data_IF_300966141354
#
_entry.id   IF_300966141354
#
_cell.length_a   1.000
_cell.length_b   1.000
_cell.length_c   1.000
_cell.angle_alpha   90.00
_cell.angle_beta   90.00
_cell.angle_gamma   90.00
#
_symmetry.space_group_name_H-M   'P 1'
#
loop_
_entity.id
_entity.type
_entity.pdbx_description
1 polymer ?
#
# COMPACT_ATOMS: atom_id res chain seq x y z
N UNK A 1 7.43 -4.81 5.68
CA UNK A 1 6.34 -3.97 5.77
C UNK A 1 4.77 -4.50 5.72
N UNK A 2 4.41 -5.25 6.48
CA UNK A 2 3.15 -5.56 6.69
C UNK A 2 1.89 -4.71 7.22
N UNK A 3 0.81 -4.06 6.87
CA UNK A 3 0.01 -3.53 7.45
C UNK A 3 -1.96 -4.45 7.33
N UNK A 4 -1.92 -4.37 8.67
CA UNK A 4 -3.20 -5.58 8.94
C UNK A 4 -4.23 -3.94 8.74
N UNK A 5 -5.40 -4.34 7.80
CA UNK A 5 -5.84 -3.55 7.27
C UNK A 5 -6.75 -3.95 6.31
N UNK A 6 -8.57 -3.24 6.29
CA UNK A 6 -9.09 -3.55 5.51
C UNK A 6 -8.98 -2.91 4.12
N UNK A 7 -8.98 -3.27 2.90
CA UNK A 7 -8.67 -2.88 1.33
C UNK A 7 -9.83 -3.03 0.49
N UNK A 8 -10.44 -1.93 -0.16
CA UNK A 8 -11.34 -2.15 -1.16
C UNK A 8 -10.50 -1.54 -2.47
N UNK A 9 -10.20 -2.37 -3.90
CA UNK A 9 -9.78 -1.90 -4.70
C UNK A 9 -10.80 -1.78 -5.55
N UNK A 10 -11.30 -0.31 -6.09
CA UNK A 10 -11.71 0.28 -7.14
C UNK A 10 -11.16 0.56 -8.71
N UNK A 11 -11.55 0.03 -9.13
CA UNK A 11 -11.16 0.37 -10.82
C UNK A 11 -11.91 0.95 -11.56
N UNK A 12 -11.59 2.75 -11.31
CA UNK A 12 -12.33 3.55 -12.23
C UNK A 12 -12.71 3.64 -13.42
N UNK A 13 -13.93 4.11 -13.65
CA UNK A 13 -14.27 3.24 -15.29
C UNK A 13 -14.19 2.34 -15.76
N UNK A 14 -13.74 1.36 -15.04
CA UNK A 14 -14.25 -0.10 -15.96
C UNK A 14 -15.06 -1.00 -15.23
N UNK A 15 -15.98 -0.98 -15.93
CA UNK A 15 -17.50 -1.65 -15.34
C UNK A 15 -17.64 -2.51 -15.43
N UNK A 16 -16.83 -3.56 -15.81
CA UNK A 16 -16.10 -4.92 -16.10
C UNK A 16 -15.32 -5.51 -14.62
N UNK A 17 -14.58 -4.46 -13.76
CA UNK A 17 -14.31 -4.97 -12.75
C UNK A 17 -15.00 -4.48 -11.60
N UNK A 18 -15.24 -5.46 -11.02
CA UNK A 18 -16.39 -4.69 -9.30
C UNK A 18 -15.39 -4.94 -8.38
N UNK A 19 -15.50 -3.83 -7.12
CA UNK A 19 -14.42 -3.44 -6.59
C UNK A 19 -14.33 -5.05 -5.32
N UNK A 20 -13.29 -4.84 -5.21
CA UNK A 20 -12.58 -6.88 -4.22
C UNK A 20 -12.31 -5.66 -2.86
N UNK A 21 -13.01 -6.05 -2.08
CA UNK A 21 -13.13 -5.64 0.00
C UNK A 21 -12.08 -6.91 -0.23
N UNK A 22 -10.77 -7.16 0.79
CA UNK A 22 -9.77 -7.83 1.05
C UNK A 22 -9.75 -7.56 3.13
N UNK A 23 -9.47 -8.44 3.64
CA UNK A 23 -9.74 -7.86 5.42
C UNK A 23 -8.13 -8.25 5.48
N UNK A 24 -7.48 -8.32 4.52
CA UNK A 24 -5.76 -9.38 4.63
C UNK A 24 -4.97 -8.70 5.59
N UNK A 25 -4.74 -7.02 4.71
CA UNK A 25 -4.23 -5.53 4.98
C UNK A 25 -3.35 -5.76 4.03
N UNK A 26 -2.47 -5.30 3.87
CA UNK A 26 -1.35 -4.73 2.33
C UNK A 26 -0.14 -5.22 2.87
N UNK A 27 0.75 -5.28 1.87
CA UNK A 27 2.04 -5.38 2.44
C UNK A 27 2.96 -5.08 1.32
N UNK A 28 3.87 -4.32 1.24
CA UNK A 28 5.34 -3.53 0.85
C UNK A 28 6.12 -4.60 1.03
N UNK A 29 6.79 -4.30 -0.23
CA UNK A 29 7.97 -5.47 -0.50
C UNK A 29 8.74 -5.53 -1.61
N UNK A 30 9.83 -5.41 -1.75
CA UNK A 30 10.76 -5.23 -2.89
C UNK A 30 10.67 -6.20 -4.61
N UNK A 31 10.38 -5.77 -5.05
CA UNK A 31 10.24 -6.68 -6.55
C UNK A 31 12.43 -7.09 -7.15
N UNK A 32 12.17 -7.91 -8.14
CA UNK A 32 13.53 -8.29 -8.41
C UNK A 32 14.02 -7.24 -9.27
N UNK A 33 13.71 -5.68 -9.49
CA UNK A 33 14.48 -4.79 -9.96
C UNK A 33 14.15 -3.84 -9.19
N UNK A 34 14.12 -3.99 -7.70
CA UNK A 34 13.97 -3.23 -6.42
C UNK A 34 13.51 -2.30 -6.24
N UNK A 35 12.72 -2.02 -6.79
CA UNK A 35 11.16 -1.35 -7.35
C UNK A 35 10.21 -1.75 -5.92
N UNK A 36 9.55 -1.02 -5.09
CA UNK A 36 8.80 -0.99 -4.06
C UNK A 36 7.28 -1.25 -4.51
N UNK A 37 7.00 -2.69 -4.40
CA UNK A 37 5.36 -3.28 -4.67
C UNK A 37 4.68 -3.14 -3.70
N UNK A 38 3.38 -2.23 -3.88
CA UNK A 38 2.03 -2.59 -2.80
C UNK A 38 1.33 -3.85 -2.99
N UNK A 39 1.94 -4.74 -2.51
CA UNK A 39 0.82 -5.93 -2.57
C UNK A 39 -0.50 -6.03 -1.69
N UNK A 40 -1.84 -6.37 -2.64
CA UNK A 40 -2.95 -7.02 -1.85
C UNK A 40 -3.72 -8.29 -2.37
N UNK A 41 -3.85 -9.05 -0.49
CA UNK A 41 -3.94 -10.35 -0.85
C UNK A 41 -2.85 -11.19 -0.20
N UNK A 42 -2.36 -12.53 -0.45
CA UNK A 42 -1.80 -13.90 -0.26
C UNK A 42 -0.85 -14.64 -1.06
N UNK A 43 0.02 -15.00 -1.36
CA UNK A 43 0.37 -16.20 -1.92
C UNK A 43 -0.26 -15.86 -3.59
N UNK A 44 -0.01 -16.55 -4.42
CA UNK A 44 -0.65 -16.61 -5.76
C UNK A 44 -1.63 -15.75 -6.53
N UNK A 45 -2.67 -15.45 -5.68
CA UNK A 45 -3.44 -14.48 -6.09
C UNK A 45 -3.40 -12.85 -5.09
N UNK A 46 -2.32 -12.80 -5.37
CA UNK A 46 -1.99 -11.67 -4.56
C UNK A 46 -1.70 -10.52 -5.78
N UNK A 47 -2.34 -9.39 -5.62
CA UNK A 47 -2.06 -8.54 -7.33
C UNK A 47 -1.20 -7.64 -6.42
N UNK A 48 -0.19 -7.12 -6.97
CA UNK A 48 0.88 -6.14 -6.96
C UNK A 48 0.55 -4.86 -7.47
N UNK A 49 1.16 -3.38 -7.00
CA UNK A 49 1.44 -2.25 -7.84
C UNK A 49 2.46 -2.21 -7.66
N UNK A 50 3.48 -1.58 -8.75
CA UNK A 50 4.87 -1.51 -8.68
C UNK A 50 4.45 0.36 -8.44
N UNK A 51 4.79 1.21 -6.96
CA UNK A 51 4.74 1.77 -6.86
C UNK A 51 5.13 3.42 -7.63
N UNK A 52 6.58 3.35 -7.73
CA UNK A 52 7.24 4.11 -8.50
C UNK A 52 6.71 4.07 -10.07
N UNK A 53 5.63 3.63 -10.63
CA UNK A 53 5.26 3.38 -12.11
C UNK A 53 3.70 4.34 -11.83
N UNK A 54 3.26 3.92 -10.42
CA UNK A 54 1.61 3.99 -10.88
C UNK A 54 1.50 4.84 -9.22
N UNK A 55 1.76 5.16 -8.65
CA UNK A 55 1.32 6.62 -7.24
C UNK A 55 1.61 7.59 -8.05
N UNK A 56 -0.17 8.17 -7.88
CA UNK A 56 -0.72 9.47 -8.86
C UNK A 56 -1.16 10.47 -7.54
N UNK A 57 -1.89 9.68 -6.87
CA UNK A 57 -2.28 10.59 -5.63
C UNK A 57 -2.61 9.89 -4.17
N UNK A 58 -1.99 10.90 -2.99
CA UNK A 58 -2.50 10.54 -1.43
C UNK A 58 -3.73 10.64 -1.11
N UNK A 59 -4.55 10.62 -0.61
CA UNK A 59 -5.69 11.17 -0.09
C UNK A 59 -5.77 10.63 1.52
N UNK A 60 -4.86 11.63 2.28
CA UNK A 60 -4.68 10.95 4.00
C UNK A 60 -5.48 12.10 4.80
N UNK A 61 -6.60 12.55 4.90
CA UNK A 61 -6.93 13.62 5.48
C UNK A 61 -7.78 12.93 6.72
N UNK A 62 -8.10 11.40 6.90
CA UNK A 62 -8.30 9.86 8.22
C UNK A 62 -7.33 9.50 8.44
N UNK A 63 -6.30 9.62 8.79
CA UNK A 63 -5.13 8.69 8.98
C UNK A 63 -5.63 8.37 10.90
N UNK A 64 -5.92 8.99 11.65
CA UNK A 64 -6.24 9.38 12.75
C UNK A 64 -7.69 8.15 12.89
N UNK A 65 -8.42 7.91 11.94
CA UNK A 65 -9.74 7.16 11.76
C UNK A 65 -9.39 5.47 10.89
N UNK A 66 -7.63 5.62 11.25
CA UNK A 66 -7.60 4.28 10.71
C UNK A 66 -7.96 4.03 8.72
N UNK A 67 -8.44 5.44 8.38
CA UNK A 67 -8.22 5.46 6.62
C UNK A 67 -7.47 6.09 6.05
N UNK A 68 -7.42 5.78 4.55
CA UNK A 68 -6.33 6.42 3.70
C UNK A 68 -7.36 5.96 2.30
N UNK A 69 -6.70 6.82 1.15
CA UNK A 69 -7.21 6.38 -0.09
C UNK A 69 -5.38 6.38 -1.16
N UNK A 70 -5.32 5.56 -1.80
CA UNK A 70 -4.25 5.95 -2.21
C UNK A 70 -4.38 5.53 -3.99
N UNK A 71 -4.35 6.58 -4.58
CA UNK A 71 -4.62 6.61 -6.00
C UNK A 71 -3.45 6.00 -6.94
N UNK A 72 -3.72 5.19 -8.01
CA UNK A 72 -2.68 4.65 -8.81
C UNK A 72 -2.77 4.64 -10.47
N UNK A 73 -1.81 5.16 -11.22
CA UNK A 73 -2.31 5.44 -12.29
C UNK A 73 -1.66 4.17 -12.99
N UNK A 74 -2.51 3.35 -13.81
CA UNK A 74 -1.92 1.65 -14.20
C UNK A 74 -1.71 2.32 -15.73
N UNK A 75 -1.06 1.24 -16.84
CA UNK A 75 -0.43 1.11 -17.75
C UNK A 75 -2.21 1.09 -18.80
N UNK A 76 -1.99 2.09 -19.86
CA UNK A 76 -3.42 2.23 -20.48
C UNK A 76 -3.83 3.67 -20.57
N UNK A 77 -3.45 3.97 -18.97
CA UNK A 77 -4.06 5.58 -18.25
C UNK A 77 -5.24 5.26 -17.76
N UNK A 78 -5.90 3.97 -17.31
CA UNK A 78 -6.74 3.56 -16.36
C UNK A 78 -6.32 4.01 -14.56
N UNK A 79 -7.62 4.50 -13.95
CA UNK A 79 -7.11 4.81 -12.54
C UNK A 79 -7.64 3.52 -11.71
N UNK A 80 -7.48 3.42 -10.50
CA UNK A 80 -6.86 2.07 -9.32
C UNK A 80 -7.10 3.35 -8.12
N UNK A 81 -8.24 3.66 -7.38
CA UNK A 81 -8.29 3.37 -5.95
C UNK A 81 -8.10 2.39 -5.25
N UNK A 82 -6.93 2.26 -3.93
CA UNK A 82 -6.61 1.52 -3.06
C UNK A 82 -7.21 2.49 -1.77
N UNK A 83 -8.79 1.83 -1.56
CA UNK A 83 -9.52 2.32 -0.09
C UNK A 83 -8.84 1.19 1.10
N UNK A 84 -8.14 1.95 2.07
CA UNK A 84 -7.36 1.34 3.51
C UNK A 84 -8.73 2.09 4.67
N UNK A 85 -9.15 0.79 5.07
CA UNK A 85 -9.90 1.42 6.38
C UNK A 85 -9.30 0.43 7.67
N UNK A 86 -9.97 0.70 8.39
CA UNK A 86 -9.70 -0.39 9.73
C UNK A 86 -8.00 -0.66 9.75
N UNK A 87 -7.05 0.26 9.76
CA UNK A 87 -5.65 0.23 9.85
C UNK A 87 -5.37 1.25 11.07
N UNK A 88 -4.18 0.67 11.25
CA UNK A 88 -3.46 1.38 13.14
C UNK A 88 -3.36 2.77 12.51
N UNK A 89 -3.53 3.70 12.83
CA UNK A 89 -3.03 5.03 12.99
C UNK A 89 -1.40 5.35 12.69
N UNK A 90 -0.51 4.48 13.88
CA UNK A 90 0.88 4.64 13.70
C UNK A 90 1.44 3.63 12.04
N UNK A 91 1.15 2.39 11.73
CA UNK A 91 1.30 1.94 10.51
C UNK A 91 0.72 3.17 9.15
N UNK A 92 -0.34 3.53 9.03
CA UNK A 92 -0.70 4.13 8.19
C UNK A 92 0.13 5.53 7.67
N UNK A 93 0.70 6.34 9.17
CA UNK A 93 1.83 7.32 9.11
C UNK A 93 2.63 6.83 8.84
N UNK A 94 3.35 5.85 8.97
CA UNK A 94 4.35 5.23 8.19
C UNK A 94 4.76 4.87 6.58
N UNK A 95 3.15 4.10 6.22
CA UNK A 95 2.74 3.99 4.73
C UNK A 95 2.53 5.06 3.98
N UNK A 96 2.31 6.30 4.91
CA UNK A 96 2.39 7.83 4.25
C UNK A 96 3.60 8.66 4.08
N UNK A 97 4.54 8.36 5.07
CA UNK A 97 5.72 8.58 4.79
C UNK A 97 6.21 7.43 3.79
N UNK A 98 6.04 6.33 3.51
CA UNK A 98 7.48 6.10 2.32
C UNK A 98 6.53 6.34 1.27
N UNK A 99 5.23 6.47 0.72
CA UNK A 99 4.18 7.03 0.30
C UNK A 99 4.70 8.26 -0.63
N UNK A 100 5.45 9.43 0.25
CA UNK A 100 5.43 10.60 0.03
C UNK A 100 6.88 10.58 -0.30
N UNK A 101 7.73 9.42 -0.15
CA UNK A 101 9.09 9.84 -0.91
C UNK A 101 8.89 9.71 -2.13
N UNK A 102 8.03 8.88 -2.41
CA UNK A 102 8.22 8.01 -3.79
C UNK A 102 7.53 8.50 -4.73
N UNK A 103 6.74 9.25 -4.31
CA UNK A 103 5.90 10.66 -4.73
C UNK A 103 6.79 11.84 -5.27
N UNK A 104 7.47 12.26 -4.33
CA UNK A 104 8.38 13.48 -4.57
C UNK A 104 9.44 12.73 -5.45
N UNK A 105 10.37 11.71 -5.20
CA UNK A 105 11.61 11.09 -5.09
C UNK A 105 11.64 9.84 -5.56
N UNK A 106 11.10 9.67 -6.87
CA UNK A 106 10.81 8.03 -7.12
C UNK A 106 11.99 6.80 -7.27
N UNK A 107 13.44 8.01 -7.44
CA UNK A 107 14.74 7.80 -7.69
C UNK A 107 15.39 7.16 -6.00
N UNK A 108 14.79 7.75 -5.36
CA UNK A 108 15.21 8.00 -4.02
C UNK A 108 14.47 6.41 -3.35
N UNK A 109 13.94 6.06 -3.81
CA UNK A 109 12.98 4.47 -3.28
C UNK A 109 14.05 3.65 -2.65
N UNK A 110 14.67 3.48 -3.25
CA UNK A 110 15.73 2.43 -3.35
C UNK A 110 16.47 2.23 -1.73
N UNK A 111 16.33 3.72 -1.20
CA UNK A 111 17.23 4.36 0.11
C UNK A 111 16.15 3.50 1.30
N UNK A 112 15.03 3.83 0.97
CA UNK A 112 14.04 3.05 1.96
C UNK A 112 13.96 1.89 2.50
N UNK A 113 14.25 1.67 3.95
CA UNK A 113 14.55 0.07 4.60
C UNK A 113 13.38 -0.39 4.97
N UNK A 114 12.65 -1.24 4.12
CA UNK A 114 11.24 -1.57 4.17
C UNK A 114 10.89 -2.49 5.94
N UNK A 115 12.16 -3.04 6.26
CA UNK A 115 12.60 -3.27 7.26
C UNK A 115 12.25 -2.90 8.73
N UNK A 116 12.84 -1.52 8.37
CA UNK A 116 12.61 -0.55 9.80
C UNK A 116 11.46 -0.28 10.25
N UNK A 117 10.61 -0.58 9.18
CA UNK A 117 8.93 -0.96 9.43
C UNK A 117 7.97 -1.57 10.12
N UNK A 118 8.98 -3.01 10.08
CA UNK A 118 7.94 -4.63 10.42
C UNK A 118 8.65 -4.52 11.87
N UNK A 119 8.85 -3.35 12.56
CA UNK A 119 8.98 -3.49 14.22
C UNK A 119 8.11 -2.52 15.11
N UNK A 120 7.36 -3.66 15.96
CA UNK A 120 7.17 -3.97 17.02
C UNK A 120 6.17 -4.90 17.84
N UNK A 121 6.46 -6.48 17.19
CA UNK A 121 5.84 -7.27 17.47
C UNK A 121 6.43 -8.36 17.56
N UNK A 122 7.67 -8.74 17.15
CA UNK A 122 8.50 -9.68 17.78
C UNK A 122 9.11 -10.14 19.25
N UNK A 123 8.20 -9.60 20.25
CA UNK A 123 8.93 -9.52 21.06
C UNK A 123 7.86 -10.10 22.58
N UNK A 124 6.69 -10.51 22.25
CA UNK A 124 6.04 -10.91 23.47
C UNK A 124 5.78 -12.45 23.43
N UNK A 125 6.38 -13.30 22.82
CA UNK A 125 6.58 -15.23 22.84
C UNK A 125 7.29 -15.16 24.05
N UNK A 126 6.21 -15.27 24.69
CA UNK A 126 6.64 -15.66 26.31
C UNK A 126 7.00 -16.93 26.14
N UNK A 127 7.29 -17.76 27.40
CA UNK A 127 8.56 -18.75 27.72
C UNK A 127 7.29 -20.31 27.78
#
# INVERSE_FOLDING_TARGET
>A
MHIECNTVVDYLNQQRKQPRPATKGITLFRNGQSQICLGIGKGTKMVHFKLEESLSRIYSNFIDDGKCTIELKLVGGSICNIIISKASPNHLNELIKILNIIDQQPDRANEIDLRNFDGENDSDGEE
#
